data_IF_590746492187
#
_entry.id   IF_590746492187
#
_cell.length_a   1.000
_cell.length_b   1.000
_cell.length_c   1.000
_cell.angle_alpha   90.00
_cell.angle_beta   90.00
_cell.angle_gamma   90.00
#
_symmetry.space_group_name_H-M   'P 1'
#
loop_
_entity.id
_entity.type
_entity.pdbx_description
1 polymer ?
#
# COMPACT_ATOMS: atom_id res chain seq x y z
N UNK A 1 -19.65 -15.44 -19.59
CA UNK A 1 -18.90 -15.78 -18.57
C UNK A 1 -18.32 -14.76 -17.47
N UNK A 2 -18.95 -15.02 -16.54
CA UNK A 2 -18.53 -13.88 -15.51
C UNK A 2 -17.02 -13.48 -15.20
N UNK A 3 -16.54 -12.54 -14.93
CA UNK A 3 -14.90 -11.99 -14.90
C UNK A 3 -14.88 -12.47 -13.45
N UNK A 4 -14.67 -13.26 -12.89
CA UNK A 4 -13.94 -13.84 -11.80
C UNK A 4 -12.72 -12.79 -10.98
N UNK A 5 -11.71 -12.47 -12.37
CA UNK A 5 -10.60 -11.88 -11.81
C UNK A 5 -10.84 -10.46 -11.00
N UNK A 6 -11.80 -9.70 -11.23
CA UNK A 6 -12.22 -8.26 -11.48
C UNK A 6 -12.72 -8.42 -9.43
N UNK A 7 -13.63 -9.53 -9.57
CA UNK A 7 -13.87 -9.33 -7.90
C UNK A 7 -13.02 -9.15 -6.79
N UNK A 8 -11.79 -10.21 -7.08
CA UNK A 8 -10.42 -10.12 -6.01
C UNK A 8 -9.86 -8.89 -6.14
N UNK A 9 -9.79 -8.11 -6.96
CA UNK A 9 -9.20 -6.38 -7.39
C UNK A 9 -10.03 -5.94 -7.12
N UNK A 10 -11.08 -5.00 -7.23
CA UNK A 10 -12.38 -4.59 -6.37
C UNK A 10 -12.38 -5.16 -4.91
N UNK A 11 -12.22 -6.16 -4.36
CA UNK A 11 -12.48 -6.57 -3.19
C UNK A 11 -11.35 -6.23 -1.96
N UNK A 12 -10.05 -5.91 -2.59
CA UNK A 12 -8.89 -5.65 -2.31
C UNK A 12 -8.86 -3.98 -1.80
N UNK A 13 -9.03 -3.49 -3.47
CA UNK A 13 -8.88 -1.85 -2.99
C UNK A 13 -10.37 -1.18 -2.11
N UNK A 14 -11.22 -2.06 -1.85
CA UNK A 14 -12.15 -1.38 -1.34
C UNK A 14 -12.07 -1.59 0.10
N UNK A 15 -11.34 -2.23 0.86
CA UNK A 15 -10.70 -2.63 2.10
C UNK A 15 -9.90 -1.65 2.20
N UNK A 16 -8.94 -1.60 1.24
CA UNK A 16 -8.16 0.29 1.37
C UNK A 16 -8.61 1.16 1.63
N UNK A 17 -10.31 1.48 1.16
CA UNK A 17 -10.29 2.59 0.95
C UNK A 17 -11.46 2.95 2.32
N UNK A 18 -11.74 1.98 3.36
CA UNK A 18 -12.64 2.47 4.32
C UNK A 18 -12.20 3.39 5.52
N UNK A 19 -12.75 3.94 6.31
CA UNK A 19 -11.80 4.29 6.95
C UNK A 19 -12.20 4.35 8.69
N UNK A 20 -12.48 3.12 8.35
CA UNK A 20 -13.10 2.90 9.89
C UNK A 20 -12.39 1.75 10.71
N UNK A 21 -10.85 1.11 9.84
CA UNK A 21 -10.06 0.35 10.27
C UNK A 21 -8.93 0.74 11.16
N UNK A 22 -8.67 1.97 11.54
CA UNK A 22 -8.33 3.12 12.35
C UNK A 22 -7.89 2.95 13.62
N UNK A 23 -9.73 2.38 13.92
CA UNK A 23 -9.83 2.39 15.89
C UNK A 23 -9.76 1.42 16.56
N UNK A 24 -9.07 0.41 16.29
CA UNK A 24 -9.16 -0.66 17.58
C UNK A 24 -7.69 -1.27 17.53
N UNK A 25 -6.80 -0.23 17.97
CA UNK A 25 -5.17 -0.92 18.56
C UNK A 25 -4.58 0.06 19.59
N UNK A 26 -5.03 0.08 20.75
CA UNK A 26 -4.68 0.52 21.91
C UNK A 26 -5.59 -0.11 23.17
N UNK A 27 -5.23 -1.05 24.01
CA UNK A 27 -5.84 -1.40 25.18
C UNK A 27 -5.06 -2.72 25.30
N UNK A 28 -4.20 -3.27 25.82
CA UNK A 28 -4.21 -4.83 26.93
C UNK A 28 -2.31 -4.46 27.46
N UNK A 29 -2.67 -4.93 29.06
CA UNK A 29 -1.83 -4.58 30.05
C UNK A 29 -1.03 -5.93 29.85
N UNK A 30 0.16 -5.99 30.12
CA UNK A 30 1.02 -6.98 31.13
C UNK A 30 1.59 -6.58 32.37
N UNK A 31 1.77 -7.13 33.34
CA UNK A 31 2.16 -6.96 34.64
C UNK A 31 3.83 -7.63 34.60
N UNK A 32 4.47 -6.59 35.29
CA UNK A 32 6.07 -7.34 35.58
C UNK A 32 6.26 -7.80 37.00
N UNK A 33 7.55 -8.19 37.08
CA UNK A 33 7.61 -9.32 38.30
C UNK A 33 8.67 -8.47 39.25
N UNK A 34 8.32 -9.40 40.36
CA UNK A 34 9.93 -9.61 41.48
C UNK A 34 10.24 -8.45 42.49
N UNK A 35 10.09 -9.00 43.95
CA UNK A 35 11.01 -8.40 45.26
C UNK A 35 12.53 -8.03 45.00
N UNK A 36 12.82 -7.07 45.93
CA UNK A 36 14.42 -7.33 45.89
C UNK A 36 14.13 -6.01 47.54
N UNK A 37 14.54 -6.22 48.70
CA UNK A 37 15.24 -5.43 50.08
C UNK A 37 16.51 -5.25 50.03
N UNK A 38 16.79 -3.84 50.62
CA UNK A 38 17.84 -3.20 51.09
C UNK A 38 18.32 -1.52 51.56
N UNK A 39 18.11 -1.56 52.79
CA UNK A 39 19.09 -0.25 53.50
C UNK A 39 19.90 0.84 53.34
N UNK A 40 19.25 2.22 54.09
CA UNK A 40 20.52 3.37 54.26
C UNK A 40 21.47 2.88 54.79
N UNK A 41 22.63 4.12 54.64
CA UNK A 41 22.71 5.38 55.43
C UNK A 41 22.96 6.45 54.88
N UNK A 42 23.46 7.58 55.77
CA UNK A 42 23.00 8.78 55.83
C UNK A 42 23.27 10.07 55.49
N UNK A 43 22.92 11.23 55.64
CA UNK A 43 22.79 12.67 55.92
C UNK A 43 23.94 13.37 56.03
N UNK A 44 24.07 14.55 54.97
CA UNK A 44 24.71 16.15 55.34
C UNK A 44 23.80 17.19 55.28
N UNK A 45 23.43 18.31 55.85
CA UNK A 45 23.18 19.15 56.47
C UNK A 45 23.47 20.70 55.44
N UNK A 46 23.32 21.66 55.06
CA UNK A 46 23.58 22.59 54.09
C UNK A 46 22.02 23.62 53.60
N UNK A 47 22.54 25.16 53.76
CA UNK A 47 21.50 26.06 54.55
C UNK A 47 19.74 26.37 53.40
N UNK A 48 19.16 26.60 54.41
CA UNK A 48 17.84 27.83 53.76
C UNK A 48 18.45 28.98 52.60
N UNK A 49 17.28 28.79 51.74
CA UNK A 49 17.12 29.96 51.01
C UNK A 49 15.88 29.75 49.92
N UNK A 50 14.80 30.21 51.33
CA UNK A 50 13.59 30.59 50.64
C UNK A 50 13.58 32.16 50.09
N UNK A 51 12.70 31.52 48.42
CA UNK A 51 12.01 32.80 47.52
C UNK A 51 11.13 31.81 46.61
N UNK A 52 9.78 32.22 47.09
CA UNK A 52 9.01 33.07 46.33
C UNK A 52 8.45 32.09 44.77
N UNK A 53 6.57 31.25 44.79
CA UNK A 53 6.26 31.24 43.50
C UNK A 53 6.14 32.65 43.01
N UNK A 54 5.73 31.95 41.68
CA UNK A 54 4.94 32.55 40.87
C UNK A 54 5.42 32.14 39.08
N UNK A 55 4.61 31.31 38.37
CA UNK A 55 4.86 30.98 36.93
C UNK A 55 3.49 30.14 36.16
N UNK A 56 2.79 31.05 36.29
CA UNK A 56 1.24 30.30 36.28
C UNK A 56 1.22 29.80 34.69
N UNK A 57 1.26 28.31 34.89
CA UNK A 57 0.82 27.44 33.98
C UNK A 57 -0.57 27.98 33.26
N UNK A 58 -0.84 28.25 32.05
CA UNK A 58 -2.04 28.27 31.60
C UNK A 58 -2.29 26.91 30.91
N UNK A 59 -2.69 25.88 31.35
CA UNK A 59 -3.11 24.86 30.57
C UNK A 59 -4.55 24.12 31.84
N UNK A 60 -5.17 25.42 31.52
CA UNK A 60 -6.51 24.90 32.28
C UNK A 60 -7.57 26.20 32.19
N UNK A 61 -8.35 26.04 30.65
CA UNK A 61 -9.29 27.07 30.71
C UNK A 61 -9.80 26.64 29.22
N UNK A 62 -9.87 24.89 28.91
CA UNK A 62 -11.20 24.19 27.67
C UNK A 62 -12.03 23.22 28.39
N UNK A 63 -11.55 22.81 29.71
CA UNK A 63 -12.31 21.62 30.02
C UNK A 63 -13.32 21.93 30.56
N UNK A 64 -14.34 23.20 30.24
CA UNK A 64 -15.64 23.56 30.44
C UNK A 64 -16.78 24.09 29.64
N UNK A 65 -15.99 24.25 28.58
CA UNK A 65 -17.14 24.97 26.98
C UNK A 65 -18.04 23.50 26.25
N UNK A 66 -17.96 22.42 26.80
CA UNK A 66 -18.65 21.47 26.10
C UNK A 66 -18.61 21.50 24.46
N UNK A 67 -17.54 22.25 24.05
CA UNK A 67 -17.61 21.80 22.56
C UNK A 67 -16.35 21.31 21.85
N UNK A 68 -17.12 20.24 21.27
CA UNK A 68 -16.13 19.10 20.77
C UNK A 68 -15.17 19.09 19.51
N UNK A 69 -15.54 20.14 18.72
CA UNK A 69 -14.59 20.10 17.67
C UNK A 69 -14.38 22.01 17.12
N UNK A 70 -13.07 22.13 17.78
CA UNK A 70 -12.77 23.65 17.19
C UNK A 70 -11.83 23.78 15.71
N UNK A 71 -12.76 24.11 14.74
CA UNK A 71 -12.24 24.07 13.54
C UNK A 71 -10.89 24.55 13.34
N UNK A 72 -10.49 25.73 14.02
CA UNK A 72 -9.80 26.81 13.29
C UNK A 72 -8.40 26.70 14.52
N UNK A 73 -8.50 26.22 15.62
CA UNK A 73 -7.43 25.76 16.38
C UNK A 73 -6.82 24.04 16.05
N UNK A 74 -7.85 23.52 15.16
CA UNK A 74 -7.28 21.98 15.30
C UNK A 74 -6.40 22.14 13.41
N UNK A 75 -6.76 23.31 12.73
CA UNK A 75 -6.13 23.61 11.57
C UNK A 75 -5.23 24.28 11.64
N UNK A 76 -4.54 25.20 12.69
CA UNK A 76 -3.55 25.72 12.76
C UNK A 76 -2.34 25.05 12.74
N UNK A 77 -2.17 23.46 12.99
CA UNK A 77 -1.22 22.90 13.01
C UNK A 77 -0.85 21.84 11.59
N UNK A 78 -2.05 21.66 10.96
CA UNK A 78 -2.08 21.42 9.62
C UNK A 78 -1.62 22.28 8.38
N UNK A 79 -2.00 23.85 8.65
CA UNK A 79 -1.94 24.93 7.18
C UNK A 79 -0.35 24.86 7.49
N UNK A 80 0.57 25.34 8.68
CA UNK A 80 1.91 25.21 8.39
C UNK A 80 3.03 23.58 8.25
N UNK A 81 2.47 22.72 8.38
CA UNK A 81 2.72 21.66 7.21
C UNK A 81 2.27 21.36 5.59
N UNK A 82 1.36 22.41 5.36
CA UNK A 82 1.56 22.53 3.84
C UNK A 82 3.22 23.10 3.33
N UNK A 83 3.33 21.69 2.24
CA UNK A 83 4.07 22.20 1.44
C UNK A 83 4.67 23.31 0.73
N UNK A 84 5.53 24.58 1.39
CA UNK A 84 5.58 25.77 0.07
C UNK A 84 6.66 25.01 -0.84
N UNK A 85 7.44 24.24 -0.84
CA UNK A 85 8.82 24.08 -2.02
C UNK A 85 8.46 23.84 -3.25
N UNK A 86 8.54 23.76 -4.54
CA UNK A 86 8.27 23.30 -5.67
C UNK A 86 8.72 21.62 -5.20
N UNK A 87 7.94 20.73 -6.23
CA UNK A 87 8.22 19.04 -6.24
C UNK A 87 7.26 18.62 -5.31
N UNK A 88 6.94 18.84 -4.35
CA UNK A 88 6.51 18.44 -3.22
C UNK A 88 4.74 18.06 -3.20
N UNK A 89 4.14 16.94 -2.83
CA UNK A 89 2.88 16.80 -3.15
C UNK A 89 2.26 18.01 -1.94
N UNK A 90 1.26 18.19 -2.12
CA UNK A 90 -0.02 19.14 -1.52
C UNK A 90 -0.82 18.05 -0.87
N UNK A 91 -0.54 16.79 -1.82
CA UNK A 91 -1.91 15.91 -0.94
C UNK A 91 -1.70 14.54 -1.06
N UNK A 92 -0.56 14.50 -0.03
CA UNK A 92 0.62 13.26 0.78
C UNK A 92 0.54 13.37 2.10
N UNK A 93 -0.38 12.70 2.37
CA UNK A 93 -1.11 12.64 3.95
C UNK A 93 -0.87 10.97 4.62
N UNK A 94 -0.06 10.57 5.32
CA UNK A 94 0.21 9.39 5.98
C UNK A 94 0.82 8.36 5.27
N UNK A 95 1.37 8.60 4.35
CA UNK A 95 1.86 8.09 2.96
C UNK A 95 3.19 7.60 3.26
N UNK A 96 3.55 6.55 3.64
CA UNK A 96 5.23 6.58 4.01
C UNK A 96 6.13 6.02 2.66
N UNK A 97 6.94 6.09 2.78
CA UNK A 97 7.91 5.31 1.30
C UNK A 97 8.27 3.99 0.98
N UNK A 98 8.00 2.99 2.20
CA UNK A 98 7.64 1.73 1.82
C UNK A 98 6.77 1.20 1.05
N UNK A 99 5.25 2.08 1.17
CA UNK A 99 3.89 2.21 0.87
C UNK A 99 3.79 2.93 -0.56
N UNK A 100 4.74 3.90 -0.98
CA UNK A 100 4.93 4.43 -2.31
C UNK A 100 5.93 3.40 -3.33
N UNK A 101 6.57 2.87 -2.70
CA UNK A 101 7.74 1.69 -3.52
C UNK A 101 6.66 0.62 -3.46
N UNK A 102 6.24 0.23 -2.57
CA UNK A 102 5.64 -1.14 -2.85
C UNK A 102 4.47 -1.04 -4.16
N UNK A 103 3.93 0.19 -4.06
CA UNK A 103 2.97 0.33 -5.03
C UNK A 103 3.40 0.80 -6.72
N UNK A 104 5.09 1.01 -6.76
CA UNK A 104 5.56 1.24 -7.71
C UNK A 104 5.56 -0.34 -8.36
N UNK A 105 6.00 -0.81 -6.95
CA UNK A 105 6.93 -2.76 -7.66
C UNK A 105 5.05 -3.40 -8.03
N UNK A 106 3.95 -3.09 -7.68
CA UNK A 106 3.08 -3.49 -7.78
C UNK A 106 2.78 -3.48 -9.51
N UNK A 107 3.04 -1.76 -9.85
CA UNK A 107 2.98 -1.32 -11.20
C UNK A 107 3.47 -2.19 -12.05
N UNK A 108 4.77 -2.38 -11.67
CA UNK A 108 5.57 -3.07 -12.56
C UNK A 108 5.46 -4.59 -12.60
N UNK A 109 4.56 -5.63 -11.55
CA UNK A 109 4.16 -6.74 -12.32
C UNK A 109 3.40 -6.46 -12.95
N UNK A 110 2.30 -5.41 -12.95
CA UNK A 110 1.11 -5.92 -13.50
C UNK A 110 1.29 -5.30 -15.04
N UNK A 111 2.04 -4.63 -15.29
CA UNK A 111 3.18 -4.36 -16.63
C UNK A 111 3.65 -5.27 -17.08
N UNK A 112 4.47 -6.13 -16.48
CA UNK A 112 4.90 -7.27 -16.86
C UNK A 112 4.49 -9.03 -17.07
N UNK A 113 3.25 -8.59 -16.50
CA UNK A 113 1.50 -9.67 -16.66
C UNK A 113 1.18 -9.54 -18.10
N UNK A 114 1.04 -7.96 -18.45
CA UNK A 114 0.02 -7.10 -19.44
C UNK A 114 1.66 -7.59 -20.34
N UNK A 115 2.74 -7.54 -20.71
CA UNK A 115 3.60 -7.73 -21.81
C UNK A 115 3.97 -9.23 -21.91
N UNK A 116 3.22 -10.37 -21.04
CA UNK A 116 3.51 -11.75 -20.97
C UNK A 116 2.03 -12.42 -21.74
N UNK A 117 1.23 -11.72 -21.21
CA UNK A 117 -0.30 -11.80 -22.20
C UNK A 117 -0.34 -11.77 -23.65
N UNK A 118 0.93 -10.45 -23.71
CA UNK A 118 1.07 -9.78 -25.10
C UNK A 118 1.89 -10.71 -25.78
N UNK A 119 2.44 -11.85 -25.81
CA UNK A 119 3.43 -12.34 -25.95
C UNK A 119 3.14 -13.86 -26.17
N UNK A 120 1.75 -13.92 -25.41
CA UNK A 120 1.19 -15.43 -25.65
C UNK A 120 -0.04 -14.94 -26.83
N UNK A 121 -0.68 -13.77 -26.93
CA UNK A 121 -1.27 -13.19 -28.27
C UNK A 121 -0.59 -13.11 -29.49
N UNK A 122 0.37 -12.77 -29.14
CA UNK A 122 1.44 -13.27 -31.05
C UNK A 122 1.65 -14.37 -30.83
N UNK A 123 2.02 -15.31 -29.87
CA UNK A 123 2.19 -16.45 -30.34
C UNK A 123 1.07 -17.42 -31.16
N UNK A 124 -0.46 -17.04 -30.32
CA UNK A 124 -1.30 -17.92 -30.85
C UNK A 124 -2.14 -17.35 -32.06
N UNK A 125 -1.57 -15.95 -32.83
CA UNK A 125 -2.20 -15.06 -33.68
C UNK A 125 -1.25 -15.95 -34.46
N UNK A 126 -0.28 -15.99 -35.07
CA UNK A 126 0.09 -16.71 -36.06
C UNK A 126 -0.46 -17.74 -36.70
N UNK A 127 -0.27 -17.87 -37.82
CA UNK A 127 -0.69 -18.33 -39.16
C UNK A 127 -1.18 -19.89 -39.16
N UNK A 128 0.38 -20.29 -38.80
CA UNK A 128 1.03 -21.56 -38.19
C UNK A 128 0.20 -22.81 -37.01
N UNK A 129 -0.15 -21.56 -36.09
CA UNK A 129 -0.78 -21.72 -34.93
C UNK A 129 -2.20 -21.53 -34.88
N UNK A 130 -3.07 -20.50 -35.62
CA UNK A 130 -4.11 -20.49 -35.48
C UNK A 130 -5.81 -20.90 -34.73
N UNK A 131 -5.09 -20.61 -33.50
CA UNK A 131 -5.83 -20.52 -32.09
C UNK A 131 -6.92 -19.43 -31.83
N UNK A 132 -7.10 -18.81 -32.89
CA UNK A 132 -7.88 -17.61 -32.30
C UNK A 132 -9.13 -17.08 -31.27
N UNK A 133 -9.93 -18.14 -30.68
CA UNK A 133 -9.79 -18.03 -29.54
C UNK A 133 -9.00 -17.90 -28.40
N UNK A 134 -7.86 -18.44 -28.66
CA UNK A 134 -6.92 -17.92 -27.07
C UNK A 134 -6.08 -16.84 -27.77
N UNK A 135 -5.76 -16.67 -28.75
CA UNK A 135 -4.84 -15.04 -29.39
C UNK A 135 -5.90 -14.15 -28.67
N UNK A 136 -7.60 -14.35 -28.98
CA UNK A 136 -8.44 -13.28 -28.41
C UNK A 136 -8.26 -13.45 -27.07
N UNK A 137 -8.39 -14.26 -26.26
CA UNK A 137 -8.09 -14.57 -24.80
C UNK A 137 -7.34 -13.54 -24.28
N UNK A 138 -5.97 -13.65 -24.82
CA UNK A 138 -4.38 -13.28 -23.88
C UNK A 138 -4.60 -11.78 -24.43
N UNK A 139 -5.01 -11.38 -25.42
CA UNK A 139 -5.14 -10.20 -26.02
C UNK A 139 -6.03 -9.14 -25.15
N UNK A 140 -7.33 -9.66 -24.99
CA UNK A 140 -8.41 -8.86 -23.58
C UNK A 140 -7.89 -8.96 -22.69
N UNK A 141 -6.66 -10.10 -22.23
CA UNK A 141 -6.08 -10.31 -20.71
C UNK A 141 -4.77 -9.43 -20.96
N UNK A 142 -4.16 -9.25 -21.47
CA UNK A 142 -2.94 -8.34 -21.67
C UNK A 142 -3.39 -6.60 -21.44
N UNK A 143 -4.96 -6.62 -22.15
CA UNK A 143 -5.63 -5.22 -22.18
C UNK A 143 -5.91 -4.84 -20.64
N UNK A 144 -6.27 -5.87 -19.98
CA UNK A 144 -6.79 -6.35 -18.37
C UNK A 144 -5.98 -5.44 -17.77
N UNK A 145 -5.01 -6.59 -17.74
CA UNK A 145 -3.10 -5.85 -16.41
C UNK A 145 -3.26 -4.56 -17.00
N UNK A 146 -2.83 -4.18 -17.99
CA UNK A 146 -2.65 -2.67 -18.40
C UNK A 146 -3.73 -1.76 -17.56
N UNK A 147 -4.65 -2.37 -17.87
CA UNK A 147 -5.88 -1.69 -17.17
C UNK A 147 -5.67 -1.49 -15.31
N UNK A 148 -5.08 -2.55 -14.74
CA UNK A 148 -4.41 -2.85 -13.63
C UNK A 148 -3.54 -2.00 -13.39
N UNK A 149 -2.57 -1.59 -14.02
CA UNK A 149 -1.19 -1.22 -13.74
C UNK A 149 -1.56 0.61 -13.33
N UNK A 150 -2.34 1.09 -14.42
CA UNK A 150 -2.91 2.05 -14.64
C UNK A 150 -3.70 2.59 -13.68
N UNK A 151 -4.41 1.55 -13.01
CA UNK A 151 -5.20 1.86 -12.06
C UNK A 151 -4.54 2.23 -10.31
N UNK A 152 -3.72 1.36 -10.51
CA UNK A 152 -2.41 1.65 -9.57
C UNK A 152 -1.63 2.75 -9.75
N UNK A 153 -1.09 3.36 -10.96
CA UNK A 153 -0.75 4.50 -11.07
C UNK A 153 -1.53 5.95 -10.72
N UNK A 154 -3.12 5.55 -11.24
CA UNK A 154 -3.56 6.86 -10.46
C UNK A 154 -4.11 7.05 -8.98
N UNK A 155 -3.51 5.71 -8.39
CA UNK A 155 -3.69 5.55 -7.07
C UNK A 155 -2.99 6.55 -6.47
N UNK A 156 -1.36 5.93 -6.58
CA UNK A 156 -0.08 6.47 -6.33
C UNK A 156 0.24 7.83 -6.75
N UNK A 157 -0.72 8.61 -7.71
CA UNK A 157 -0.86 10.39 -7.90
C UNK A 157 -1.79 10.40 -6.89
N UNK A 158 -3.10 10.09 -6.05
CA UNK A 158 -3.87 10.57 -5.96
C UNK A 158 -3.64 10.16 -4.50
N UNK A 159 -2.50 9.74 -3.47
CA UNK A 159 -2.20 9.63 -2.51
C UNK A 159 -0.90 10.62 -2.24
N UNK A 160 -0.75 11.70 -3.15
CA UNK A 160 0.56 12.34 -3.40
C UNK A 160 2.09 11.68 -3.79
N UNK A 161 2.20 10.05 -3.77
CA UNK A 161 3.24 9.73 -4.72
C UNK A 161 3.50 9.94 -5.88
N UNK A 162 4.94 9.29 -6.60
CA UNK A 162 5.60 9.55 -7.79
C UNK A 162 5.22 8.13 -8.10
N UNK A 163 5.30 8.12 -9.43
CA UNK A 163 4.87 6.60 -10.06
C UNK A 163 6.22 6.59 -10.92
N UNK A 164 7.02 5.24 -10.74
CA UNK A 164 8.42 5.35 -10.96
C UNK A 164 8.36 4.30 -12.15
N UNK A 165 7.90 4.03 -13.59
CA UNK A 165 8.05 2.83 -14.03
C UNK A 165 9.50 2.15 -14.18
N UNK A 166 9.42 1.03 -14.02
CA UNK A 166 10.30 -0.28 -13.68
C UNK A 166 10.63 -0.63 -15.25
N UNK A 167 11.72 -1.55 -16.00
CA UNK A 167 12.40 -2.03 -17.04
C UNK A 167 10.71 -3.07 -16.94
N UNK A 168 10.46 -3.38 -17.77
CA UNK A 168 9.59 -4.88 -18.56
C UNK A 168 10.58 -5.65 -19.04
N UNK A 169 10.73 -7.20 -18.36
CA UNK A 169 11.56 -8.02 -18.68
C UNK A 169 11.07 -8.70 -20.26
N UNK A 170 12.26 -8.88 -21.15
CA UNK A 170 11.56 -9.81 -22.59
C UNK A 170 10.87 -11.20 -21.81
N UNK A 171 9.45 -11.26 -22.50
CA UNK A 171 8.50 -12.50 -22.07
C UNK A 171 9.29 -13.37 -23.19
N UNK A 172 9.30 -14.64 -22.89
CA UNK A 172 9.11 -15.25 -24.30
C UNK A 172 8.17 -15.79 -24.94
N UNK A 173 8.77 -16.10 -26.11
CA UNK A 173 7.78 -15.84 -27.50
C UNK A 173 7.22 -17.34 -28.26
N UNK A 174 8.12 -18.37 -28.02
CA UNK A 174 7.91 -19.52 -28.22
C UNK A 174 7.14 -20.45 -27.00
N UNK A 175 5.86 -20.96 -27.25
CA UNK A 175 5.19 -21.75 -26.60
C UNK A 175 4.52 -23.18 -27.01
N UNK A 176 5.56 -23.54 -27.74
CA UNK A 176 5.29 -25.11 -28.19
C UNK A 176 5.51 -26.27 -27.47
N UNK A 177 4.65 -27.19 -26.84
CA UNK A 177 5.01 -28.34 -25.77
C UNK A 177 4.53 -29.51 -26.46
N UNK A 178 5.49 -30.40 -26.64
CA UNK A 178 5.73 -31.73 -27.33
C UNK A 178 4.31 -32.82 -26.51
N UNK A 179 4.60 -32.75 -24.54
CA UNK A 179 3.97 -33.73 -24.24
C UNK A 179 2.16 -32.60 -24.45
N UNK A 180 2.30 -31.62 -23.66
CA UNK A 180 0.59 -30.99 -23.30
C UNK A 180 0.48 -30.47 -24.12
N UNK A 181 0.45 -30.41 -25.55
CA UNK A 181 0.27 -29.05 -26.88
C UNK A 181 0.45 -28.17 -26.17
N UNK A 182 0.23 -26.64 -26.72
CA UNK A 182 0.91 -25.46 -26.83
C UNK A 182 -0.59 -24.17 -26.17
N UNK A 183 -1.78 -25.38 -26.24
CA UNK A 183 -2.89 -24.44 -25.91
C UNK A 183 -3.21 -24.93 -24.09
N UNK A 184 -3.08 -25.98 -23.75
CA UNK A 184 -2.46 -26.46 -22.66
C UNK A 184 -1.69 -25.94 -21.19
N UNK A 185 0.02 -25.71 -22.03
CA UNK A 185 0.94 -25.17 -21.58
C UNK A 185 0.78 -23.83 -21.73
N UNK A 186 -0.13 -22.62 -22.11
CA UNK A 186 -0.39 -21.42 -22.63
C UNK A 186 -1.03 -21.33 -21.11
N UNK A 187 -2.61 -22.33 -20.74
CA UNK A 187 -3.46 -21.99 -19.72
C UNK A 187 -2.53 -22.38 -18.43
N UNK A 188 -1.99 -23.21 -18.27
CA UNK A 188 -1.06 -23.75 -16.96
C UNK A 188 -0.29 -22.22 -16.61
N UNK A 189 0.70 -21.83 -17.77
CA UNK A 189 1.36 -20.58 -17.95
C UNK A 189 0.91 -19.49 -16.79
N UNK A 190 -0.65 -19.49 -17.53
CA UNK A 190 -1.59 -18.59 -17.13
C UNK A 190 -1.38 -18.08 -15.71
N UNK A 191 -2.41 -19.30 -15.38
CA UNK A 191 -2.77 -19.32 -13.62
C UNK A 191 -1.33 -19.70 -13.34
N UNK A 192 -0.23 -20.19 -13.37
CA UNK A 192 0.85 -19.80 -12.29
C UNK A 192 1.45 -18.21 -12.28
N UNK A 193 1.02 -17.30 -13.42
CA UNK A 193 1.04 -16.15 -13.97
C UNK A 193 0.59 -15.35 -12.76
N UNK A 194 -1.22 -15.65 -12.71
CA UNK A 194 -1.78 -15.21 -11.63
C UNK A 194 -1.73 -15.12 -10.00
N UNK A 195 -1.78 -16.23 -9.96
CA UNK A 195 -1.02 -17.09 -9.00
C UNK A 195 0.25 -16.46 -8.37
N UNK A 196 1.01 -15.50 -9.18
CA UNK A 196 1.94 -15.19 -8.71
C UNK A 196 1.77 -13.35 -8.09
N UNK A 197 0.67 -13.19 -9.39
CA UNK A 197 0.17 -11.60 -9.06
C UNK A 197 -0.61 -11.17 -7.79
N UNK A 198 -1.21 -12.42 -7.40
CA UNK A 198 -2.17 -12.63 -5.96
C UNK A 198 -1.12 -12.79 -4.87
N UNK A 199 -0.42 -13.58 -4.93
CA UNK A 199 0.99 -13.57 -3.77
C UNK A 199 1.63 -11.97 -3.79
N UNK A 200 1.92 -11.22 -4.72
CA UNK A 200 2.26 -9.89 -5.31
C UNK A 200 1.41 -9.53 -4.28
N UNK A 201 0.04 -8.85 -4.50
CA UNK A 201 -1.00 -8.04 -4.02
C UNK A 201 -1.18 -8.73 -2.37
N UNK A 202 -0.83 -9.80 -1.98
CA UNK A 202 -0.74 -10.22 -0.62
C UNK A 202 0.25 -9.45 0.21
N UNK A 203 1.41 -9.41 -0.48
CA UNK A 203 2.56 -8.84 -0.43
C UNK A 203 2.18 -7.41 -0.18
N UNK A 204 1.55 -6.48 -1.00
CA UNK A 204 1.22 -5.29 -1.10
C UNK A 204 0.72 -4.90 0.38
N UNK A 205 -0.43 -5.69 0.50
CA UNK A 205 -1.52 -5.44 1.67
C UNK A 205 -0.73 -5.64 2.92
N UNK A 206 0.12 -6.48 3.17
CA UNK A 206 0.29 -7.04 4.68
C UNK A 206 1.35 -5.98 4.73
#
# INVERSE_FOLDING_TARGET
LTRPHLLLFEMLLRIASSPAAVAAASQLSAPGPAHGSARLPPLAKGPSTACRAAGKGKKEEVLLSGVMFQPFEELKGELSLVPQAEGQSLARQKFVDECEAAINEQINVEYNASYAYHSLYAYFDRDNVALKGFAKFFKESSDEEREHAEMLMEYQNRRGGRVRLQSIVTPLTEFDHSEKGDALYAMELALALEKLVNEKLHNLHS
#
